data_IF_697679362266
#
_entry.id   IF_697679362266
#
_cell.length_a   1.000
_cell.length_b   1.000
_cell.length_c   1.000
_cell.angle_alpha   90.00
_cell.angle_beta   90.00
_cell.angle_gamma   90.00
#
_symmetry.space_group_name_H-M   'P 1'
#
loop_
_entity.id
_entity.type
_entity.pdbx_description
1 polymer ?
#
# COMPACT_ATOMS: atom_id res chain seq x y z
N UNK A 1 -67.24 -29.82 -22.43
CA UNK A 1 -66.45 -28.07 -22.22
C UNK A 1 -65.08 -28.58 -22.44
N UNK A 2 -64.44 -27.84 -23.29
CA UNK A 2 -63.09 -27.85 -23.43
C UNK A 2 -61.96 -27.67 -21.87
N UNK A 3 -61.62 -28.46 -22.07
CA UNK A 3 -60.31 -28.58 -21.04
C UNK A 3 -59.01 -27.37 -21.58
N UNK A 4 -58.74 -26.61 -20.76
CA UNK A 4 -57.73 -25.58 -21.07
C UNK A 4 -56.62 -25.88 -20.22
N UNK A 5 -55.13 -26.31 -20.97
CA UNK A 5 -53.86 -26.87 -20.19
C UNK A 5 -53.23 -25.39 -19.77
N UNK A 6 -53.59 -24.95 -18.56
CA UNK A 6 -52.64 -23.57 -18.33
C UNK A 6 -50.93 -24.14 -18.20
N UNK A 7 -50.40 -23.59 -19.33
CA UNK A 7 -48.50 -23.22 -19.51
C UNK A 7 -48.39 -22.23 -18.50
N UNK A 8 -47.90 -22.47 -17.47
CA UNK A 8 -46.95 -22.03 -16.44
C UNK A 8 -45.59 -21.50 -17.06
N UNK A 9 -45.31 -20.66 -17.60
CA UNK A 9 -43.53 -20.59 -18.06
C UNK A 9 -43.23 -19.93 -16.85
N UNK A 10 -42.66 -20.45 -15.83
CA UNK A 10 -42.05 -20.42 -14.94
C UNK A 10 -40.34 -19.18 -14.98
N UNK A 11 -40.07 -18.15 -15.26
CA UNK A 11 -39.10 -17.52 -15.06
C UNK A 11 -38.42 -18.04 -13.98
N UNK A 12 -37.47 -18.47 -14.08
CA UNK A 12 -36.64 -18.94 -12.66
C UNK A 12 -35.40 -17.67 -12.46
N UNK A 13 -35.39 -16.94 -11.76
CA UNK A 13 -34.90 -15.36 -11.46
C UNK A 13 -33.93 -16.36 -10.34
N UNK A 14 -33.02 -17.09 -11.06
CA UNK A 14 -31.37 -16.53 -10.33
C UNK A 14 -31.12 -15.53 -8.97
N UNK A 15 -31.14 -15.66 -8.04
CA UNK A 15 -30.68 -15.20 -6.77
C UNK A 15 -29.55 -15.31 -6.67
N UNK A 16 -28.31 -15.04 -6.98
CA UNK A 16 -26.62 -15.07 -7.08
C UNK A 16 -26.52 -14.91 -5.65
N UNK A 17 -26.61 -15.58 -4.67
CA UNK A 17 -25.60 -15.80 -3.35
C UNK A 17 -24.11 -15.79 -3.96
N UNK A 18 -23.11 -14.62 -3.26
CA UNK A 18 -21.82 -14.68 -3.45
C UNK A 18 -21.14 -14.43 -2.56
N UNK A 19 -20.07 -14.96 -1.46
CA UNK A 19 -19.46 -14.85 -0.31
C UNK A 19 -17.97 -15.06 -0.49
N UNK A 20 -17.02 -14.32 -0.03
CA UNK A 20 -15.63 -14.63 0.46
C UNK A 20 -14.81 -14.72 -0.72
N UNK A 21 -13.83 -14.05 -0.59
CA UNK A 21 -12.72 -13.40 -1.65
C UNK A 21 -11.42 -13.71 -0.65
N UNK A 22 -10.53 -15.10 -0.31
CA UNK A 22 -9.38 -14.92 0.43
C UNK A 22 -8.15 -15.93 -0.11
N UNK A 23 -7.05 -15.35 -0.22
CA UNK A 23 -6.08 -15.94 -1.09
C UNK A 23 -4.61 -15.97 0.17
N UNK A 24 -3.97 -16.83 0.33
CA UNK A 24 -3.12 -17.14 1.04
C UNK A 24 -1.69 -17.89 0.91
N UNK A 25 -0.67 -17.26 0.71
CA UNK A 25 0.29 -17.27 0.33
C UNK A 25 1.56 -17.62 1.35
N UNK A 26 2.28 -18.71 1.70
CA UNK A 26 3.86 -18.50 2.53
C UNK A 26 4.70 -19.60 1.48
N UNK A 27 6.06 -18.75 0.88
CA UNK A 27 6.60 -19.16 0.28
C UNK A 27 7.92 -18.87 0.85
N UNK A 28 8.95 -19.72 0.25
CA UNK A 28 10.06 -20.06 0.52
C UNK A 28 10.98 -20.79 -0.30
N UNK A 29 11.91 -19.47 -1.08
CA UNK A 29 12.50 -20.14 -1.76
C UNK A 29 13.61 -18.95 -2.22
N UNK A 30 14.28 -19.12 -3.50
CA UNK A 30 15.20 -18.00 -3.48
C UNK A 30 14.82 -16.71 -4.21
N UNK A 31 13.40 -17.00 -4.84
CA UNK A 31 12.51 -16.19 -5.89
C UNK A 31 11.12 -16.03 -5.84
N UNK A 32 10.20 -15.46 -6.02
CA UNK A 32 9.04 -15.17 -6.58
C UNK A 32 8.53 -14.41 -7.80
N UNK A 33 8.10 -15.03 -8.48
CA UNK A 33 6.68 -13.73 -9.24
C UNK A 33 5.25 -14.31 -9.05
N UNK A 34 4.54 -13.05 -8.73
CA UNK A 34 3.20 -13.62 -8.32
C UNK A 34 2.43 -12.06 -8.86
N UNK A 35 1.17 -12.72 -9.76
CA UNK A 35 0.11 -12.03 -9.76
C UNK A 35 -1.27 -12.23 -9.28
N UNK A 36 -2.01 -11.94 -8.63
CA UNK A 36 -3.96 -12.04 -7.85
C UNK A 36 -4.11 -10.39 -8.16
N UNK A 37 -5.60 -11.28 -8.73
CA UNK A 37 -6.46 -10.42 -9.11
C UNK A 37 -7.92 -10.43 -8.46
N UNK A 38 -8.44 -9.71 -7.71
CA UNK A 38 -9.94 -9.69 -6.77
C UNK A 38 -10.73 -8.83 -7.59
N UNK A 39 -11.54 -8.86 -7.46
CA UNK A 39 -13.15 -9.03 -7.86
C UNK A 39 -14.27 -8.67 -7.04
N UNK A 40 -14.60 -7.84 -6.50
CA UNK A 40 -15.95 -7.36 -6.15
C UNK A 40 -16.59 -8.22 -5.45
N UNK A 41 -15.87 -9.03 -3.79
CA UNK A 41 -16.98 -8.90 -2.50
C UNK A 41 -15.72 -9.43 -1.54
N UNK A 42 -15.72 -8.84 -0.04
CA UNK A 42 -15.62 -9.03 0.89
C UNK A 42 -13.82 -9.35 0.37
N UNK A 43 -12.99 -8.57 -0.29
CA UNK A 43 -11.91 -8.63 -0.98
C UNK A 43 -10.81 -8.69 0.40
N UNK A 44 -9.83 -9.66 0.25
CA UNK A 44 -8.45 -9.65 1.38
C UNK A 44 -7.38 -10.39 0.30
N UNK A 45 -5.85 -9.42 0.53
CA UNK A 45 -4.64 -10.57 1.06
C UNK A 45 -3.91 -10.18 1.91
N UNK A 46 -3.88 -11.80 3.16
CA UNK A 46 -3.61 -11.61 4.15
C UNK A 46 -5.03 -11.40 5.19
N UNK A 47 -5.18 -12.00 6.34
CA UNK A 47 -6.48 -11.75 7.04
C UNK A 47 -6.43 -10.69 8.03
N UNK A 48 -7.44 -10.75 8.95
CA UNK A 48 -7.41 -9.58 10.69
C UNK A 48 -6.89 -10.02 11.27
N UNK A 49 -5.67 -10.95 11.03
CA UNK A 49 -5.10 -11.32 12.16
C UNK A 49 -3.70 -11.88 11.84
N UNK A 50 -3.42 -12.32 10.76
CA UNK A 50 -2.25 -13.00 9.79
C UNK A 50 -2.05 -12.05 8.46
N UNK A 51 -0.74 -11.70 8.50
CA UNK A 51 -0.21 -11.52 7.37
C UNK A 51 0.34 -12.33 6.49
N UNK A 52 0.33 -12.39 4.98
CA UNK A 52 0.98 -12.96 4.31
C UNK A 52 2.80 -12.74 4.13
N UNK A 53 3.50 -13.91 4.09
CA UNK A 53 4.55 -13.75 5.03
C UNK A 53 5.40 -14.57 3.26
N UNK A 54 6.53 -13.80 2.52
CA UNK A 54 7.03 -14.04 1.38
C UNK A 54 8.53 -13.92 1.69
N UNK A 55 9.33 -15.21 1.88
CA UNK A 55 11.01 -15.08 2.26
C UNK A 55 11.75 -15.79 0.67
N UNK A 56 12.78 -14.52 0.04
CA UNK A 56 13.50 -14.79 -0.66
C UNK A 56 13.73 -13.91 -1.36
N UNK A 57 15.64 -14.11 -2.11
CA UNK A 57 16.15 -12.84 -2.50
C UNK A 57 15.86 -12.06 -3.22
N UNK A 58 15.01 -12.97 -4.26
CA UNK A 58 14.25 -11.69 -5.28
C UNK A 58 12.79 -11.84 -5.20
N UNK A 59 12.37 -11.17 -5.12
CA UNK A 59 10.53 -11.02 -5.05
C UNK A 59 9.82 -9.96 -5.99
N UNK A 60 9.04 -10.39 -6.92
CA UNK A 60 7.66 -9.69 -7.78
C UNK A 60 6.55 -9.76 -7.88
N UNK A 61 5.31 -9.24 -6.72
CA UNK A 61 4.46 -9.42 -6.57
C UNK A 61 3.62 -8.28 -7.31
N UNK A 62 2.39 -8.47 -7.71
CA UNK A 62 1.69 -7.47 -8.58
C UNK A 62 0.02 -7.69 -8.17
N UNK A 63 -0.57 -7.10 -7.59
CA UNK A 63 -2.08 -7.33 -6.81
C UNK A 63 -3.00 -6.22 -7.37
N UNK A 64 -4.04 -6.71 -7.79
CA UNK A 64 -4.87 -6.09 -8.22
C UNK A 64 -6.52 -6.05 -7.41
N UNK A 65 -7.01 -5.41 -6.87
CA UNK A 65 -8.41 -5.29 -6.12
C UNK A 65 -9.45 -4.47 -6.34
N UNK A 66 -10.43 -4.91 -7.09
CA UNK A 66 -12.12 -4.23 -7.40
C UNK A 66 -13.07 -4.19 -6.82
N UNK A 67 -13.75 -3.12 -6.26
CA UNK A 67 -14.34 -2.78 -4.87
C UNK A 67 -15.23 -3.80 -4.25
N UNK A 68 -15.39 -4.68 -3.47
CA UNK A 68 -16.05 -4.24 -2.47
C UNK A 68 -15.22 -5.03 -1.28
N UNK A 69 -15.33 -4.01 -0.13
CA UNK A 69 -14.76 -4.21 1.24
C UNK A 69 -13.04 -4.79 1.42
N UNK A 70 -12.10 -4.12 0.34
CA UNK A 70 -10.73 -4.23 0.22
C UNK A 70 -9.79 -4.03 1.37
N UNK A 71 -9.13 -5.02 1.43
CA UNK A 71 -8.06 -4.94 2.95
C UNK A 71 -6.52 -5.74 2.10
N UNK A 72 -4.99 -5.55 2.48
CA UNK A 72 -4.08 -6.16 2.46
C UNK A 72 -3.30 -6.22 3.62
N UNK A 73 -2.41 -6.79 3.87
CA UNK A 73 -1.76 -7.54 4.97
C UNK A 73 -0.53 -8.11 4.41
N UNK A 74 0.29 -7.39 3.98
CA UNK A 74 1.72 -8.52 3.64
C UNK A 74 3.11 -8.01 4.21
N UNK A 75 4.02 -9.14 4.57
CA UNK A 75 5.81 -9.14 4.60
C UNK A 75 6.23 -9.89 3.91
N UNK A 76 7.55 -8.89 3.12
CA UNK A 76 8.20 -9.57 2.28
C UNK A 76 9.40 -9.42 3.14
N UNK A 77 10.38 -10.53 2.50
CA UNK A 77 11.58 -10.62 3.26
C UNK A 77 12.15 -11.22 2.11
N UNK A 78 13.75 -9.90 2.21
CA UNK A 78 14.28 -10.56 0.73
C UNK A 78 15.08 -9.86 0.64
N UNK A 79 16.55 -9.38 -0.42
CA UNK A 79 17.30 -8.90 -0.55
C UNK A 79 16.93 -7.66 -1.83
N UNK A 80 15.76 -7.94 -2.21
CA UNK A 80 15.75 -7.12 -3.70
C UNK A 80 13.79 -7.49 -3.76
N UNK A 81 13.04 -6.40 -3.55
CA UNK A 81 11.86 -6.45 -4.02
C UNK A 81 11.18 -5.78 -4.44
N UNK A 82 9.99 -6.11 -5.06
CA UNK A 82 9.04 -5.32 -6.16
C UNK A 82 8.23 -5.53 -5.30
N UNK A 83 6.86 -4.81 -5.63
CA UNK A 83 5.84 -4.59 -4.64
C UNK A 83 4.75 -3.76 -5.50
N UNK A 84 3.85 -4.34 -6.58
CA UNK A 84 2.76 -3.25 -7.22
C UNK A 84 1.32 -3.79 -6.36
N UNK A 85 0.70 -3.03 -5.92
CA UNK A 85 -1.00 -2.48 -5.76
C UNK A 85 -2.19 -1.70 -6.05
N UNK A 86 -2.99 -2.14 -6.49
CA UNK A 86 -3.90 -1.41 -7.52
C UNK A 86 -4.91 -1.85 -6.42
N UNK A 87 -5.86 -0.88 -5.50
CA UNK A 87 -7.11 -0.91 -5.06
C UNK A 87 -8.22 0.18 -5.47
N UNK A 88 -9.38 -0.56 -5.99
CA UNK A 88 -10.42 0.53 -6.41
C UNK A 88 -11.13 0.08 -6.08
N UNK A 89 -11.84 1.29 -5.11
CA UNK A 89 -13.27 0.58 -3.75
C UNK A 89 -14.48 0.29 -4.30
N UNK A 90 -15.12 -0.23 -3.37
CA UNK A 90 -14.69 0.11 -1.73
C UNK A 90 -13.96 -1.24 -1.17
N UNK A 91 -13.39 -1.30 0.07
CA UNK A 91 -13.60 -0.40 1.69
C UNK A 91 -12.14 -0.06 2.07
N UNK A 92 -11.13 0.54 0.89
CA UNK A 92 -9.81 0.61 1.21
C UNK A 92 -9.10 0.42 2.54
N UNK A 93 -8.55 -0.57 2.72
CA UNK A 93 -7.30 -0.81 3.82
C UNK A 93 -6.05 -1.46 3.30
N UNK A 94 -4.60 -1.10 3.79
CA UNK A 94 -3.53 -1.73 3.01
C UNK A 94 -2.05 -1.51 4.07
N UNK A 95 -1.75 -3.02 4.54
CA UNK A 95 -0.36 -2.45 5.21
C UNK A 95 0.58 -3.76 4.91
N UNK A 96 1.79 -3.15 3.99
CA UNK A 96 2.90 -3.55 3.46
C UNK A 96 4.13 -3.37 4.32
N UNK A 97 4.77 -4.65 4.57
CA UNK A 97 6.22 -4.31 5.74
C UNK A 97 6.85 -4.95 4.96
N UNK A 98 8.16 -4.32 4.46
CA UNK A 98 9.03 -4.84 3.83
C UNK A 98 10.63 -5.24 5.14
N UNK A 99 11.65 -6.10 4.79
CA UNK A 99 12.64 -5.97 5.65
C UNK A 99 12.55 -6.20 7.17
N UNK A 100 11.15 -6.72 7.35
CA UNK A 100 10.87 -6.67 8.49
C UNK A 100 11.57 -7.51 9.99
N UNK A 101 12.73 -8.49 8.94
CA UNK A 101 13.32 -9.82 9.58
C UNK A 101 14.39 -10.00 9.15
N UNK A 102 15.12 -8.79 8.43
CA UNK A 102 16.49 -9.21 7.86
C UNK A 102 16.51 -8.05 6.70
N UNK A 103 17.66 -7.79 6.34
CA UNK A 103 18.32 -6.80 5.70
C UNK A 103 17.56 -6.86 4.26
N UNK A 104 17.32 -5.83 3.75
CA UNK A 104 16.89 -5.74 2.35
C UNK A 104 17.83 -4.51 1.59
N UNK A 105 18.45 -5.14 0.56
CA UNK A 105 19.23 -3.88 -0.35
C UNK A 105 18.52 -3.08 -1.37
N UNK A 106 17.24 -4.09 -1.94
CA UNK A 106 16.48 -2.95 -2.70
C UNK A 106 14.92 -3.06 -3.05
N UNK A 107 14.21 -2.22 -2.64
CA UNK A 107 12.99 -2.28 -2.37
C UNK A 107 12.26 -1.19 -3.57
N UNK A 108 11.39 -1.68 -3.79
CA UNK A 108 10.28 -0.99 -4.74
C UNK A 108 8.77 -1.45 -4.47
N UNK A 109 8.18 -0.35 -3.92
CA UNK A 109 6.77 -0.17 -3.28
C UNK A 109 6.06 0.73 -4.36
N UNK A 110 4.63 0.18 -5.51
CA UNK A 110 4.39 0.98 -5.59
C UNK A 110 2.53 0.76 -5.79
N UNK A 111 1.82 1.63 -5.08
CA UNK A 111 0.31 1.74 -4.72
C UNK A 111 -0.15 2.59 -5.57
N UNK A 112 -1.37 2.16 -6.14
CA UNK A 112 -2.26 2.94 -6.81
C UNK A 112 -4.03 2.89 -5.85
N UNK A 113 -4.55 3.86 -5.24
CA UNK A 113 -5.63 3.68 -4.80
C UNK A 113 -6.60 4.66 -4.85
N UNK A 114 -7.94 4.05 -5.77
CA UNK A 114 -8.88 4.88 -5.75
C UNK A 114 -10.04 4.62 -5.31
N UNK A 115 -10.75 5.82 -4.17
CA UNK A 115 -12.05 6.10 -4.05
C UNK A 115 -13.10 5.39 -3.62
N UNK A 116 -12.44 4.79 -2.10
CA UNK A 116 -13.39 4.69 -1.25
C UNK A 116 -12.96 3.48 -0.45
N UNK A 117 -12.37 3.64 1.41
CA UNK A 117 -12.31 4.95 1.67
C UNK A 117 -11.06 5.29 2.42
N UNK A 118 -9.73 4.19 1.59
CA UNK A 118 -8.59 4.86 1.82
C UNK A 118 -7.96 4.81 3.50
N UNK A 119 -7.80 3.55 3.91
CA UNK A 119 -6.16 3.89 4.81
C UNK A 119 -5.01 3.27 4.13
N UNK A 120 -4.01 3.59 4.09
CA UNK A 120 -2.62 2.68 3.86
C UNK A 120 -1.30 2.60 4.88
N UNK A 121 -1.12 1.51 4.45
CA UNK A 121 0.59 2.10 5.37
C UNK A 121 1.79 0.93 4.74
N UNK A 122 2.38 1.74 5.03
CA UNK A 122 3.99 1.14 4.40
C UNK A 122 4.93 1.13 5.43
N UNK A 123 5.87 0.08 5.84
CA UNK A 123 6.80 0.23 6.43
C UNK A 123 8.20 -0.64 6.29
N UNK A 124 9.04 0.03 6.11
CA UNK A 124 10.90 -0.47 5.59
C UNK A 124 11.17 -0.73 6.77
N UNK A 125 12.14 -1.59 6.82
CA UNK A 125 13.56 -1.99 7.29
C UNK A 125 13.12 -1.74 9.29
N UNK A 126 11.68 -1.92 9.45
CA UNK A 126 11.52 -1.91 10.90
C UNK A 126 12.83 -2.75 11.66
N UNK A 127 13.50 -2.12 12.33
CA UNK A 127 14.86 -2.56 13.25
C UNK A 127 15.96 -2.82 12.48
N UNK A 128 16.16 -3.37 10.84
CA UNK A 128 16.98 -3.87 9.95
C UNK A 128 17.47 -2.74 9.04
N UNK A 129 18.97 -3.03 8.35
CA UNK A 129 19.27 -2.36 7.70
C UNK A 129 18.58 -2.41 6.24
N UNK A 130 18.08 -1.51 5.71
CA UNK A 130 17.42 -1.35 4.38
C UNK A 130 18.00 -0.13 3.84
N UNK A 131 18.99 -0.16 2.45
CA UNK A 131 19.46 0.21 2.15
C UNK A 131 19.12 1.40 1.21
N UNK A 132 18.34 0.47 -0.20
CA UNK A 132 17.32 1.43 -0.81
C UNK A 132 15.80 1.16 -0.54
N UNK A 133 15.20 2.30 -0.83
CA UNK A 133 13.97 2.05 -0.55
C UNK A 133 13.28 3.05 -1.43
N UNK A 134 12.22 2.83 -2.51
CA UNK A 134 11.45 3.20 -3.54
C UNK A 134 10.30 3.35 -2.69
N UNK A 135 9.73 4.40 -2.80
CA UNK A 135 7.90 4.24 -2.60
C UNK A 135 7.40 5.24 -3.72
N UNK A 136 6.53 4.84 -4.11
CA UNK A 136 5.53 5.62 -5.14
C UNK A 136 4.29 5.18 -4.82
N UNK A 137 3.63 6.33 -4.20
CA UNK A 137 2.40 5.90 -3.66
C UNK A 137 0.99 6.83 -4.26
N UNK A 138 0.39 6.62 -4.72
CA UNK A 138 -0.83 7.58 -5.12
C UNK A 138 -2.34 7.30 -4.74
N UNK A 139 -2.88 8.44 -4.27
CA UNK A 139 -3.91 7.96 -3.25
C UNK A 139 -5.37 9.02 -3.84
N UNK A 140 -6.16 8.57 -4.88
CA UNK A 140 -7.31 9.28 -5.00
C UNK A 140 -8.60 9.22 -4.30
N UNK A 141 -9.42 9.84 -4.45
CA UNK A 141 -11.27 9.91 -3.58
C UNK A 141 -11.70 10.26 -2.42
N UNK A 142 -12.59 9.55 -2.13
CA UNK A 142 -13.54 10.32 -1.35
C UNK A 142 -13.32 10.71 -0.02
N UNK A 143 -11.90 9.47 0.67
CA UNK A 143 -11.59 9.68 2.17
C UNK A 143 -9.59 9.34 1.81
N UNK A 144 -9.27 9.68 2.70
CA UNK A 144 -7.72 9.07 2.49
C UNK A 144 -7.06 9.68 3.95
N UNK A 145 -5.99 8.78 4.32
CA UNK A 145 -5.09 8.35 5.49
C UNK A 145 -4.00 7.75 4.69
N UNK A 146 -2.83 8.22 5.00
CA UNK A 146 -1.67 7.38 4.42
C UNK A 146 -0.14 7.49 5.57
N UNK A 147 0.76 6.47 5.63
CA UNK A 147 1.11 6.25 6.76
C UNK A 147 2.37 5.35 6.11
N UNK A 148 4.17 6.24 5.69
CA UNK A 148 4.92 5.47 5.51
C UNK A 148 6.32 5.80 6.83
N UNK A 149 6.27 4.54 7.38
CA UNK A 149 8.06 4.44 8.46
C UNK A 149 8.75 3.66 7.99
N UNK A 150 9.97 4.65 7.61
CA UNK A 150 11.27 4.20 6.99
C UNK A 150 12.42 3.88 7.90
N UNK A 151 12.10 3.04 8.97
CA UNK A 151 12.88 2.53 10.14
C UNK A 151 14.08 2.32 9.77
N UNK A 152 14.93 2.35 9.26
CA UNK A 152 16.37 1.60 8.28
C UNK A 152 17.32 2.04 9.32
N UNK A 153 18.17 1.15 9.86
CA UNK A 153 19.67 1.39 10.48
C UNK A 153 20.67 1.02 9.15
N UNK A 154 20.34 1.69 8.14
CA UNK A 154 21.47 1.45 7.00
C UNK A 154 22.52 2.88 6.43
N UNK A 155 23.65 3.15 7.24
CA UNK A 155 24.48 4.32 6.24
C UNK A 155 24.47 3.85 5.21
N UNK A 156 23.69 4.60 4.55
CA UNK A 156 24.28 4.88 2.75
C UNK A 156 25.20 4.78 2.72
N UNK A 157 25.97 4.19 1.48
CA UNK A 157 27.14 4.40 0.64
C UNK A 157 27.11 4.68 -0.95
N UNK A 158 27.15 5.74 -1.51
CA UNK A 158 27.73 6.22 -2.76
C UNK A 158 26.29 7.07 -3.04
N UNK A 159 25.38 6.01 -4.15
CA UNK A 159 24.54 6.99 -4.64
C UNK A 159 22.86 6.44 -4.54
N UNK A 160 23.05 5.36 -3.34
CA UNK A 160 21.76 4.70 -2.61
C UNK A 160 20.94 5.52 -2.21
N UNK A 161 19.97 5.36 -2.36
CA UNK A 161 18.63 6.58 -1.77
C UNK A 161 17.14 5.64 -1.07
N UNK A 162 17.06 6.66 0.17
CA UNK A 162 15.51 6.20 0.28
C UNK A 162 14.83 7.22 0.27
N UNK A 163 14.05 6.82 -1.15
CA UNK A 163 12.92 7.94 -2.09
C UNK A 163 11.62 7.87 -1.53
N UNK A 164 10.80 8.36 -1.28
CA UNK A 164 9.27 7.99 -0.72
C UNK A 164 8.93 9.32 -1.79
N UNK A 165 7.91 8.80 -3.06
CA UNK A 165 6.81 10.08 -3.64
C UNK A 165 5.72 9.40 -3.26
N UNK A 166 4.83 10.54 -3.07
CA UNK A 166 3.33 10.20 -2.03
C UNK A 166 2.57 11.52 -3.39
N UNK A 167 1.34 10.85 -3.72
CA UNK A 167 0.36 11.87 -4.63
C UNK A 167 -1.02 11.55 -3.75
N UNK A 168 -1.44 12.83 -3.59
CA UNK A 168 -2.89 12.50 -2.73
C UNK A 168 -3.78 13.19 -3.14
N UNK A 169 -5.50 12.85 -3.96
CA UNK A 169 -5.95 13.95 -4.57
C UNK A 169 -7.24 13.53 -4.02
N UNK A 170 -8.09 14.58 -3.43
CA UNK A 170 -9.33 14.35 -3.03
C UNK A 170 -9.31 14.25 -1.60
N UNK A 171 -10.94 13.69 -0.97
CA UNK A 171 -10.99 14.60 0.11
C UNK A 171 -10.78 12.68 1.01
N UNK A 172 -10.54 12.93 2.51
CA UNK A 172 -10.26 14.16 3.36
C UNK A 172 -9.20 14.34 3.75
N UNK A 173 -8.02 14.14 3.13
CA UNK A 173 -6.47 13.46 3.89
C UNK A 173 -6.27 13.93 5.38
N UNK A 174 -5.43 12.66 5.72
CA UNK A 174 -4.25 12.78 6.84
C UNK A 174 -3.21 11.66 6.39
N UNK A 175 -1.91 12.66 6.20
CA UNK A 175 -0.51 11.89 5.77
C UNK A 175 0.44 11.83 6.50
N UNK A 176 1.31 10.44 6.78
CA UNK A 176 2.59 10.58 7.72
C UNK A 176 3.50 9.90 6.87
N UNK A 177 4.97 10.47 7.34
CA UNK A 177 5.59 9.74 6.95
C UNK A 177 6.67 9.90 7.81
N UNK A 178 7.61 9.13 8.23
CA UNK A 178 8.71 9.21 9.18
C UNK A 178 10.27 8.13 8.71
N UNK A 179 11.00 8.83 8.70
CA UNK A 179 12.14 8.10 8.22
C UNK A 179 13.61 8.35 9.45
N UNK A 180 13.63 7.04 10.31
CA UNK A 180 14.45 6.82 11.24
C UNK A 180 15.83 6.32 10.74
N UNK A 181 16.94 7.04 10.98
CA UNK A 181 17.96 6.22 10.90
C UNK A 181 18.95 6.78 9.45
N UNK A 182 20.38 6.30 9.48
CA UNK A 182 21.10 7.03 8.48
C UNK A 182 20.98 7.90 7.06
N UNK A 183 21.26 9.03 6.74
CA UNK A 183 21.24 9.47 5.80
C UNK A 183 20.32 9.33 4.47
N UNK A 184 20.35 9.99 3.66
CA UNK A 184 19.72 10.09 2.25
C UNK A 184 18.27 9.77 2.11
N UNK A 185 17.30 10.56 2.31
CA UNK A 185 15.81 10.23 2.87
C UNK A 185 15.22 11.76 1.88
N UNK A 186 14.70 11.28 0.74
CA UNK A 186 13.91 12.14 -0.46
C UNK A 186 12.54 11.50 -0.27
N UNK A 187 11.79 12.29 0.56
CA UNK A 187 10.38 12.29 0.43
C UNK A 187 9.98 13.53 -0.70
N UNK A 188 9.29 13.47 -1.85
CA UNK A 188 8.07 13.89 -1.86
C UNK A 188 6.69 13.76 -2.30
N UNK A 189 6.61 14.97 -1.47
CA UNK A 189 4.75 15.08 -1.68
C UNK A 189 3.88 16.11 -2.94
N UNK A 190 3.41 15.61 -3.19
CA UNK A 190 2.81 15.84 -4.48
C UNK A 190 1.07 15.79 -4.21
N UNK A 191 0.34 17.67 -3.77
CA UNK A 191 -1.25 17.26 -3.21
C UNK A 191 -2.20 18.10 -3.35
N UNK A 192 -3.01 17.56 -4.07
CA UNK A 192 -4.36 18.16 -4.38
C UNK A 192 -6.06 17.75 -3.36
N UNK A 193 -6.13 18.96 -3.04
CA UNK A 193 -6.52 18.70 -1.58
C UNK A 193 -8.46 18.86 -1.35
N UNK A 194 -8.67 19.42 -0.47
CA UNK A 194 -9.74 18.69 0.56
C UNK A 194 -9.19 17.57 1.35
N UNK A 195 -8.97 17.42 2.42
CA UNK A 195 -9.55 18.70 3.49
C UNK A 195 -8.32 17.86 4.66
N UNK A 196 -6.86 18.73 4.82
CA UNK A 196 -5.97 17.61 4.51
C UNK A 196 -5.41 17.87 6.03
N UNK A 197 -4.31 17.09 6.06
CA UNK A 197 -3.53 16.94 7.06
C UNK A 197 -2.00 16.24 7.05
N UNK A 198 -1.11 16.72 7.42
CA UNK A 198 0.81 15.72 6.67
C UNK A 198 1.67 15.79 7.66
N UNK A 199 2.47 15.29 8.13
CA UNK A 199 3.37 15.33 9.08
C UNK A 199 4.79 14.33 8.14
N UNK A 200 5.64 14.45 8.18
CA UNK A 200 7.11 14.32 7.48
C UNK A 200 8.18 14.10 8.35
N UNK A 201 8.98 13.47 9.26
CA UNK A 201 9.85 13.51 9.81
C UNK A 201 10.93 12.26 9.63
N UNK A 202 12.02 13.16 9.07
CA UNK A 202 13.31 12.84 8.61
C UNK A 202 14.24 12.80 9.64
N UNK A 203 15.03 11.65 10.05
CA UNK A 203 16.34 11.76 11.23
C UNK A 203 17.94 11.47 10.27
N UNK A 204 18.51 11.65 10.92
CA UNK A 204 19.98 11.69 10.18
C UNK A 204 20.98 10.85 10.45
N UNK A 205 22.10 10.76 9.86
CA UNK A 205 22.81 12.32 9.89
C UNK A 205 23.20 12.37 8.50
N UNK A 206 22.44 13.70 8.14
CA UNK A 206 22.40 14.05 6.64
C UNK A 206 22.49 13.38 5.39
N UNK A 207 22.22 14.19 4.29
CA UNK A 207 21.82 14.95 3.76
C UNK A 207 20.51 14.38 3.82
N UNK A 208 19.19 15.26 3.30
CA UNK A 208 17.89 15.04 3.37
C UNK A 208 16.91 15.36 2.47
N UNK A 209 15.93 15.36 1.69
CA UNK A 209 14.92 16.57 0.91
C UNK A 209 13.98 15.97 1.37
N UNK A 210 12.88 17.18 1.54
CA UNK A 210 11.39 17.27 1.48
C UNK A 210 11.10 18.34 0.20
N UNK A 211 10.31 17.76 -1.01
CA UNK A 211 9.78 18.44 -1.72
C UNK A 211 8.42 18.43 -1.71
N UNK A 212 7.69 19.50 -1.64
CA UNK A 212 5.94 20.18 -1.27
C UNK A 212 5.79 20.43 -1.98
N UNK A 213 4.54 19.76 -3.11
CA UNK A 213 3.85 20.84 -4.09
C UNK A 213 2.52 20.36 -3.42
N UNK A 214 1.81 21.54 -3.32
CA UNK A 214 0.31 21.77 -2.33
C UNK A 214 -0.84 22.71 -3.17
N UNK A 215 -1.55 22.01 -3.51
CA UNK A 215 -3.32 23.03 -3.75
C UNK A 215 -4.33 22.65 -3.00
N UNK A 216 -5.38 23.92 -2.82
CA UNK A 216 -6.13 23.70 -1.66
C UNK A 216 -6.58 22.84 -2.14
N UNK A 217 -7.77 21.98 -0.68
CA UNK A 217 -7.97 22.96 0.63
C UNK A 217 -7.19 21.76 1.85
N UNK A 218 -8.16 21.82 2.86
CA UNK A 218 -7.65 22.60 3.89
C UNK A 218 -6.66 22.11 4.98
N UNK A 219 -5.64 21.88 4.18
CA UNK A 219 -4.36 21.51 5.08
C UNK A 219 -3.94 21.80 6.34
N UNK A 220 -2.93 20.87 7.09
CA UNK A 220 -2.29 21.12 8.04
C UNK A 220 -0.80 20.28 7.81
N UNK A 221 0.05 21.06 8.09
CA UNK A 221 1.56 20.22 7.83
C UNK A 221 2.32 20.22 9.11
N UNK A 222 3.31 19.43 9.22
CA UNK A 222 4.32 19.02 9.98
C UNK A 222 5.44 18.22 9.15
N UNK A 223 6.69 19.02 8.58
CA UNK A 223 8.08 18.51 8.14
C UNK A 223 8.41 18.44 9.65
N UNK A 224 9.43 17.48 10.22
CA UNK A 224 11.12 17.76 11.07
C UNK A 224 11.80 17.09 10.45
N UNK A 225 13.04 17.68 9.78
CA UNK A 225 14.13 16.84 9.38
C UNK A 225 15.30 17.28 10.65
N UNK A 226 15.85 16.12 11.39
CA UNK A 226 16.73 16.49 12.04
C UNK A 226 18.31 15.58 11.57
N UNK A 227 19.45 15.62 12.68
CA UNK A 227 21.00 14.85 12.10
C UNK A 227 21.49 14.02 12.95
#
# INVERSE_FOLDING_TARGET
MKTSILTVLAYFVMMSVGYASDVYITQSGASLTANINQDGQTNKFGDSTTAVTLTGDNQTLDVDQIGNTNTIAASVVGATQTFTLKQEGNSNTSTVSVGANSASADNSIIQTITGSQNTTTVNVGNSAASSDADIDLVATGDSNTITINENSTASMLGGDKKVTNITAIGGSNTITSTHTGAADQDTTLHHTGSSSTFSITQDGAHDGTVSMTTVGSGHNVTITMDD
#
